data_IF_214239477562
#
_entry.id   IF_214239477562
#
_cell.length_a   1.000
_cell.length_b   1.000
_cell.length_c   1.000
_cell.angle_alpha   90.00
_cell.angle_beta   90.00
_cell.angle_gamma   90.00
#
_symmetry.space_group_name_H-M   'P 1'
#
loop_
_entity.id
_entity.type
_entity.pdbx_description
1 polymer ?
#
# COMPACT_ATOMS: atom_id res chain seq x y z
N UNK A 1 -57.02 1.93 -18.01
CA UNK A 1 -57.88 1.26 -16.93
C UNK A 1 -56.86 1.33 -15.79
N UNK A 2 -57.34 2.01 -14.74
CA UNK A 2 -57.76 2.29 -13.83
C UNK A 2 -57.13 1.65 -12.48
N UNK A 3 -56.50 2.05 -11.34
CA UNK A 3 -56.91 2.31 -10.08
C UNK A 3 -56.36 1.35 -9.22
N UNK A 4 -56.28 0.99 -8.24
CA UNK A 4 -56.96 1.79 -6.89
C UNK A 4 -55.52 1.85 -5.57
N UNK A 5 -55.85 2.99 -5.58
CA UNK A 5 -55.02 3.64 -4.16
C UNK A 5 -55.04 2.49 -2.81
N UNK A 6 -54.78 2.36 -1.93
CA UNK A 6 -54.88 2.02 -0.59
C UNK A 6 -53.87 2.59 0.21
N UNK A 7 -54.26 3.48 1.30
CA UNK A 7 -54.02 4.42 2.32
C UNK A 7 -53.53 3.49 3.15
N UNK A 8 -52.82 3.04 4.34
CA UNK A 8 -52.28 2.45 5.58
C UNK A 8 -51.93 3.44 6.07
N UNK A 9 -51.99 4.21 7.36
CA UNK A 9 -52.36 4.39 9.07
C UNK A 9 -50.77 4.56 9.48
N UNK A 10 -50.72 5.20 9.88
CA UNK A 10 -49.72 5.51 11.30
C UNK A 10 -50.50 5.00 11.99
N UNK A 11 -49.39 4.51 12.92
CA UNK A 11 -49.68 4.30 14.70
C UNK A 11 -49.26 4.64 15.57
N UNK A 12 -49.98 5.14 16.65
CA UNK A 12 -49.60 6.20 17.58
C UNK A 12 -48.51 6.12 18.53
N UNK A 13 -47.94 7.45 18.70
CA UNK A 13 -46.53 7.70 19.55
C UNK A 13 -47.31 7.61 21.22
N UNK A 14 -46.79 6.75 22.32
CA UNK A 14 -46.98 6.80 23.49
C UNK A 14 -46.06 7.62 23.86
N UNK A 15 -46.93 8.81 24.70
CA UNK A 15 -46.23 9.59 25.97
C UNK A 15 -46.35 9.26 26.86
N UNK A 16 -45.13 8.61 27.42
CA UNK A 16 -45.28 8.90 29.21
C UNK A 16 -44.60 7.51 29.76
N UNK A 17 -43.36 8.00 30.13
CA UNK A 17 -42.77 7.15 31.19
C UNK A 17 -41.68 8.24 32.08
N UNK A 18 -41.99 8.62 33.16
CA UNK A 18 -41.30 9.60 34.15
C UNK A 18 -39.92 9.21 34.66
N UNK A 19 -39.32 10.10 34.07
CA UNK A 19 -38.01 10.61 35.30
C UNK A 19 -38.28 9.45 36.81
N UNK A 20 -36.92 8.87 36.57
CA UNK A 20 -36.23 8.41 38.40
C UNK A 20 -34.83 9.25 37.77
N UNK A 21 -34.84 10.49 38.44
CA UNK A 21 -32.92 10.74 38.77
C UNK A 21 -32.70 10.03 39.86
N UNK A 22 -31.85 9.30 39.69
CA UNK A 22 -30.94 8.86 40.39
C UNK A 22 -29.53 9.83 40.66
N UNK A 23 -29.18 10.26 41.71
CA UNK A 23 -27.92 11.19 42.65
C UNK A 23 -26.61 10.36 42.34
N UNK A 24 -25.60 11.43 41.65
CA UNK A 24 -23.65 10.93 41.56
C UNK A 24 -23.74 10.47 42.84
N UNK A 25 -23.35 9.28 43.28
CA UNK A 25 -22.29 8.70 44.19
C UNK A 25 -21.28 9.21 44.45
N UNK A 26 -20.77 9.44 45.45
CA UNK A 26 -19.61 10.38 46.01
C UNK A 26 -18.13 9.27 44.93
N UNK A 27 -17.14 9.32 44.56
CA UNK A 27 -16.44 9.20 44.27
C UNK A 27 -15.69 8.50 45.87
N UNK A 28 -15.26 7.27 45.68
CA UNK A 28 -14.44 6.49 46.39
C UNK A 28 -13.03 6.82 46.50
N UNK A 29 -12.79 7.30 47.78
CA UNK A 29 -11.08 7.50 47.76
C UNK A 29 -10.53 6.25 47.97
N UNK A 30 -10.01 6.29 46.91
CA UNK A 30 -8.95 5.42 46.40
C UNK A 30 -7.55 5.44 47.40
N UNK A 31 -7.51 4.84 48.57
CA UNK A 31 -6.33 4.81 49.61
C UNK A 31 -5.17 3.57 48.79
N UNK A 32 -3.89 4.58 48.86
CA UNK A 32 -2.84 3.75 48.57
C UNK A 32 -2.53 3.03 47.16
N UNK A 33 -2.21 3.58 46.26
CA UNK A 33 -1.37 2.85 45.17
C UNK A 33 -0.20 3.44 45.59
N UNK A 34 0.93 1.90 46.23
CA UNK A 34 2.27 2.20 46.28
C UNK A 34 2.58 1.93 45.09
N UNK A 35 2.92 2.81 44.72
CA UNK A 35 4.12 3.08 43.58
C UNK A 35 5.30 2.61 43.41
N UNK A 36 5.22 0.98 43.05
CA UNK A 36 6.31 0.26 42.90
C UNK A 36 7.57 0.94 42.01
N UNK A 37 8.77 1.74 42.04
CA UNK A 37 9.34 1.97 41.15
C UNK A 37 10.06 0.58 40.61
N UNK A 38 9.46 0.03 39.91
CA UNK A 38 10.48 -1.10 39.30
C UNK A 38 11.46 -0.57 38.26
N UNK A 39 12.76 -0.10 39.24
CA UNK A 39 14.19 0.14 38.59
C UNK A 39 14.79 -1.05 37.57
N UNK A 40 13.62 -0.96 36.24
CA UNK A 40 13.87 -1.11 34.94
C UNK A 40 14.47 -0.33 34.35
N UNK A 41 15.69 -0.38 34.00
CA UNK A 41 16.74 0.32 32.76
C UNK A 41 15.51 1.37 31.71
N UNK A 42 14.94 2.44 31.56
CA UNK A 42 14.12 2.87 30.35
C UNK A 42 15.22 2.57 29.27
N UNK A 43 16.40 2.92 29.43
CA UNK A 43 16.77 3.00 27.55
C UNK A 43 16.90 1.87 26.97
N UNK A 44 16.82 0.85 27.02
CA UNK A 44 16.30 -0.44 25.85
C UNK A 44 15.48 0.25 25.02
N UNK A 45 14.15 0.09 25.28
CA UNK A 45 13.04 -0.02 24.23
C UNK A 45 13.26 1.40 23.40
N UNK A 46 13.86 2.36 24.00
CA UNK A 46 14.37 3.94 23.44
C UNK A 46 15.12 3.31 21.84
N UNK A 47 16.10 2.90 22.59
CA UNK A 47 17.05 2.32 21.42
C UNK A 47 16.66 1.53 20.57
N UNK A 48 15.70 0.39 20.95
CA UNK A 48 15.39 -0.73 19.71
C UNK A 48 14.03 0.64 18.70
N UNK A 49 13.22 1.12 19.41
CA UNK A 49 12.79 2.07 18.40
C UNK A 49 13.37 2.85 17.64
N UNK A 50 14.18 3.60 18.16
CA UNK A 50 15.47 4.90 17.22
C UNK A 50 16.04 3.87 16.38
N UNK A 51 16.15 2.77 16.25
CA UNK A 51 16.74 1.93 15.24
C UNK A 51 15.91 1.77 14.30
N UNK A 52 14.67 1.30 14.90
CA UNK A 52 13.56 0.61 13.74
C UNK A 52 13.60 1.90 12.86
N UNK A 53 12.83 3.02 13.25
CA UNK A 53 12.59 4.46 13.15
C UNK A 53 13.72 4.74 11.89
N UNK A 54 14.76 4.93 12.15
CA UNK A 54 16.20 4.87 11.41
C UNK A 54 16.42 4.05 10.18
N UNK A 55 16.12 3.01 10.61
CA UNK A 55 16.28 1.48 9.14
C UNK A 55 15.08 1.83 8.49
N UNK A 56 13.85 2.58 8.61
CA UNK A 56 12.40 2.56 7.71
C UNK A 56 12.55 3.71 7.48
N UNK A 57 13.20 4.65 7.31
CA UNK A 57 13.85 6.14 7.28
C UNK A 57 15.00 6.01 6.26
N UNK A 58 15.97 5.24 5.78
CA UNK A 58 17.17 4.74 5.05
C UNK A 58 16.50 3.77 3.98
N UNK A 59 15.44 2.71 4.51
CA UNK A 59 14.71 2.05 3.65
C UNK A 59 13.79 3.07 2.82
N UNK A 60 13.53 4.30 3.34
CA UNK A 60 12.45 5.16 2.20
C UNK A 60 13.14 5.66 1.24
N UNK A 61 14.22 6.31 2.10
CA UNK A 61 15.08 7.11 0.96
C UNK A 61 16.08 6.35 0.05
N UNK A 62 16.36 5.17 0.67
CA UNK A 62 16.69 4.64 -0.56
C UNK A 62 15.91 3.85 -2.19
N UNK A 63 14.49 3.61 -1.53
CA UNK A 63 13.47 3.43 -2.92
C UNK A 63 13.55 4.76 -3.32
N UNK A 64 12.74 5.93 -3.06
CA UNK A 64 12.93 6.97 -3.61
C UNK A 64 13.93 7.56 -4.28
N UNK A 65 15.07 7.02 -3.91
CA UNK A 65 16.46 7.31 -4.92
C UNK A 65 16.77 6.61 -6.25
N UNK A 66 16.43 5.51 -5.36
CA UNK A 66 16.29 4.62 -6.69
C UNK A 66 15.17 5.13 -8.00
N UNK A 67 14.06 4.78 -7.26
CA UNK A 67 13.09 5.15 -8.49
C UNK A 67 13.27 6.35 -8.73
N UNK A 68 13.89 7.82 -8.36
CA UNK A 68 14.20 8.96 -8.92
C UNK A 68 15.64 8.46 -10.70
N UNK A 69 16.06 7.70 -10.30
CA UNK A 69 16.82 7.11 -11.16
C UNK A 69 16.38 6.57 -12.90
N UNK A 70 15.11 5.93 -12.62
CA UNK A 70 13.90 5.72 -13.50
C UNK A 70 13.39 7.21 -14.55
N UNK A 71 13.05 8.25 -13.75
CA UNK A 71 13.04 9.21 -14.33
C UNK A 71 14.03 9.88 -15.08
N UNK A 72 14.82 9.38 -15.71
CA UNK A 72 16.26 9.65 -16.79
C UNK A 72 15.25 8.79 -17.60
N UNK A 73 14.59 7.55 -17.89
CA UNK A 73 13.81 6.82 -19.02
C UNK A 73 13.24 7.44 -20.32
N UNK A 74 13.82 7.46 -21.26
CA UNK A 74 12.75 8.20 -21.93
C UNK A 74 10.88 7.56 -22.34
N UNK A 75 10.55 8.77 -22.16
CA UNK A 75 9.04 8.28 -21.85
C UNK A 75 8.15 8.38 -20.79
N UNK A 76 9.71 8.23 -19.85
CA UNK A 76 9.22 8.07 -18.36
C UNK A 76 7.90 9.04 -17.99
N UNK A 77 6.84 8.34 -17.47
CA UNK A 77 5.81 9.00 -17.09
C UNK A 77 5.10 8.50 -15.40
N UNK A 78 6.14 7.94 -14.60
CA UNK A 78 5.67 7.25 -13.41
C UNK A 78 6.30 6.01 -13.17
N UNK A 79 6.74 5.48 -11.78
CA UNK A 79 7.32 4.41 -11.51
C UNK A 79 6.45 4.25 -9.75
N UNK A 80 6.60 2.54 -9.73
CA UNK A 80 6.20 2.77 -8.14
C UNK A 80 7.05 1.77 -7.73
N UNK A 81 7.10 1.07 -6.28
CA UNK A 81 7.58 -0.09 -5.73
C UNK A 81 6.44 -0.30 -4.64
N UNK A 82 5.92 -1.52 -4.89
CA UNK A 82 4.83 -2.32 -4.31
C UNK A 82 4.83 -3.85 -4.00
N UNK A 83 4.48 -3.97 -2.50
CA UNK A 83 4.45 -5.51 -2.38
C UNK A 83 2.95 -6.04 -2.42
N UNK A 84 3.21 -7.30 -3.67
CA UNK A 84 2.21 -7.93 -4.22
C UNK A 84 1.42 -8.62 -2.88
N UNK A 85 1.47 -9.26 -2.01
CA UNK A 85 1.15 -9.98 -1.20
C UNK A 85 0.04 -9.15 -0.13
N UNK A 86 0.86 -7.91 -0.10
CA UNK A 86 -0.08 -7.06 0.93
C UNK A 86 -1.10 -6.22 -0.25
N UNK A 87 -0.44 -5.64 -1.08
CA UNK A 87 -1.10 -4.72 -2.38
C UNK A 87 -0.58 -2.99 -1.60
N UNK A 88 0.45 -3.09 -0.58
CA UNK A 88 1.13 -1.51 -0.46
C UNK A 88 1.75 -1.27 -1.21
N UNK A 89 1.82 0.45 -1.70
CA UNK A 89 2.65 0.74 -2.48
C UNK A 89 3.89 1.00 -1.40
N UNK A 90 4.84 1.14 -1.79
CA UNK A 90 5.98 1.20 -0.58
C UNK A 90 6.82 2.40 -1.31
N UNK A 91 6.68 3.51 -2.07
CA UNK A 91 6.79 4.17 -2.46
C UNK A 91 6.36 4.78 -4.39
N UNK A 92 6.52 5.98 -4.70
CA UNK A 92 6.33 6.22 -5.82
C UNK A 92 6.54 7.51 -6.39
N UNK A 93 6.91 7.45 -7.84
CA UNK A 93 7.26 8.56 -8.39
C UNK A 93 7.03 9.19 -9.87
N UNK A 94 6.67 10.83 -9.88
CA UNK A 94 5.38 10.46 -11.37
C UNK A 94 4.40 10.30 -11.29
N UNK A 95 3.94 10.60 -12.20
CA UNK A 95 2.25 10.07 -12.30
C UNK A 95 1.21 11.42 -12.56
N UNK A 96 2.01 12.66 -12.52
CA UNK A 96 1.12 13.78 -11.94
C UNK A 96 0.20 14.22 -13.26
N UNK A 97 -0.90 14.40 -13.01
CA UNK A 97 -2.06 14.14 -13.90
C UNK A 97 -2.69 13.53 -14.90
N UNK A 98 -1.92 12.00 -15.00
CA UNK A 98 -2.06 11.58 -15.86
C UNK A 98 -2.15 9.94 -15.09
N UNK A 99 -1.34 9.80 -14.12
CA UNK A 99 -1.81 8.27 -13.53
C UNK A 99 -1.55 8.19 -12.00
N UNK A 100 -2.53 7.70 -11.46
CA UNK A 100 -2.22 7.44 -10.35
C UNK A 100 -1.74 6.11 -9.61
N UNK A 101 -0.21 6.94 -9.37
CA UNK A 101 0.54 5.74 -9.10
C UNK A 101 0.61 4.81 -8.07
N UNK A 102 0.13 5.25 -7.09
CA UNK A 102 0.12 4.32 -5.61
C UNK A 102 -1.22 3.49 -6.47
N UNK A 103 -3.05 3.91 -6.91
CA UNK A 103 -3.51 2.71 -7.26
C UNK A 103 -2.99 2.13 -8.31
N UNK A 104 -2.81 2.73 -9.21
CA UNK A 104 -1.99 1.90 -10.31
C UNK A 104 -0.53 0.40 -9.51
N UNK A 105 -0.04 0.91 -8.65
CA UNK A 105 0.57 -0.17 -8.08
C UNK A 105 -0.26 -1.08 -7.59
N UNK A 106 -0.98 -0.65 -6.40
CA UNK A 106 -2.19 -1.61 -5.78
C UNK A 106 -2.86 -1.95 -6.50
N UNK A 107 -3.09 -2.07 -7.91
CA UNK A 107 -4.02 -2.44 -8.77
C UNK A 107 -3.05 -3.81 -9.77
N UNK A 108 -1.89 -3.67 -9.66
CA UNK A 108 -1.07 -4.21 -10.37
C UNK A 108 -0.58 -5.21 -9.48
N UNK A 109 -0.71 -5.26 -7.95
CA UNK A 109 -0.11 -6.34 -7.11
C UNK A 109 -1.42 -7.64 -7.43
N UNK A 110 -2.91 -7.50 -8.32
CA UNK A 110 -3.40 -8.41 -8.63
C UNK A 110 -3.12 -9.20 -9.94
N UNK A 111 -2.35 -8.76 -10.60
CA UNK A 111 -1.39 -8.86 -11.73
C UNK A 111 -0.47 -9.75 -11.33
N UNK A 112 0.22 -9.81 -10.84
CA UNK A 112 1.76 -10.26 -10.42
C UNK A 112 1.14 -11.50 -9.36
N UNK A 113 -0.51 -11.40 -8.50
CA UNK A 113 -0.87 -12.60 -7.99
C UNK A 113 -0.85 -13.84 -8.76
N UNK A 114 -1.82 -13.03 -9.97
CA UNK A 114 -2.57 -13.84 -10.97
C UNK A 114 -1.98 -15.12 -11.39
N UNK A 115 -0.90 -13.93 -12.31
CA UNK A 115 0.37 -14.39 -12.88
C UNK A 115 0.79 -16.10 -11.67
N UNK A 116 1.69 -15.71 -10.87
CA UNK A 116 2.05 -15.97 -10.20
C UNK A 116 1.54 -17.68 -9.62
N UNK A 117 -0.12 -17.48 -9.56
CA UNK A 117 -1.17 -18.53 -9.05
C UNK A 117 -1.26 -19.56 -10.61
N UNK A 118 -1.07 -18.81 -11.74
CA UNK A 118 -1.24 -19.60 -13.30
C UNK A 118 -0.02 -20.41 -12.98
N UNK A 119 1.46 -19.89 -13.11
CA UNK A 119 2.43 -20.75 -12.87
C UNK A 119 2.59 -21.80 -12.03
N UNK A 120 2.15 -21.52 -11.16
CA UNK A 120 1.48 -22.54 -10.05
C UNK A 120 0.87 -24.06 -10.53
N UNK A 121 0.31 -23.58 -11.15
CA UNK A 121 -1.15 -24.32 -11.92
C UNK A 121 -0.72 -24.89 -12.78
N UNK A 122 0.50 -24.66 -13.45
CA UNK A 122 0.56 -25.09 -14.57
C UNK A 122 1.95 -26.21 -14.39
N UNK A 123 2.61 -25.86 -13.29
CA UNK A 123 3.48 -26.48 -12.62
C UNK A 123 4.79 -26.37 -13.44
N UNK A 124 5.05 -24.75 -14.01
CA UNK A 124 6.02 -23.83 -14.36
C UNK A 124 6.68 -23.70 -13.03
N UNK A 125 7.86 -24.35 -13.20
CA UNK A 125 9.41 -23.89 -12.73
C UNK A 125 10.28 -22.95 -13.03
N UNK A 126 9.84 -21.77 -13.02
CA UNK A 126 10.04 -20.42 -13.54
C UNK A 126 10.08 -19.09 -12.52
N UNK A 127 10.56 -18.64 -12.42
CA UNK A 127 10.63 -17.00 -12.65
C UNK A 127 10.05 -16.04 -13.40
N UNK A 128 9.27 -15.26 -12.83
CA UNK A 128 8.72 -13.74 -13.52
C UNK A 128 9.95 -12.85 -13.57
N UNK A 129 10.76 -12.61 -14.77
CA UNK A 129 11.39 -11.41 -15.19
C UNK A 129 10.70 -10.46 -15.15
N UNK A 130 9.23 -9.99 -16.18
CA UNK A 130 8.93 -8.79 -16.19
C UNK A 130 7.35 -9.58 -16.95
N UNK A 131 6.65 -8.39 -16.46
CA UNK A 131 5.08 -8.37 -17.10
C UNK A 131 5.12 -7.22 -18.15
N UNK A 132 4.81 -6.97 -19.29
CA UNK A 132 4.50 -5.94 -20.12
C UNK A 132 3.11 -6.53 -20.85
N UNK A 133 2.40 -4.89 -20.44
CA UNK A 133 1.13 -4.50 -20.51
C UNK A 133 1.09 -3.62 -21.43
N UNK A 134 0.82 -3.75 -22.89
CA UNK A 134 0.73 -2.72 -23.93
C UNK A 134 -0.77 -2.11 -24.22
N UNK A 135 -0.21 -1.13 -23.50
CA UNK A 135 -1.70 -0.11 -24.01
C UNK A 135 -1.62 0.76 -25.22
N UNK A 136 -2.76 1.76 -25.89
CA UNK A 136 -2.53 2.15 -26.82
C UNK A 136 -1.39 3.71 -27.45
N UNK A 137 -1.46 4.03 -26.03
CA UNK A 137 -0.54 5.09 -25.69
C UNK A 137 0.49 4.97 -24.53
N UNK A 138 0.23 3.91 -23.96
CA UNK A 138 1.33 3.66 -22.55
C UNK A 138 1.69 2.18 -22.65
N UNK A 139 3.26 1.99 -22.03
CA UNK A 139 3.52 0.27 -21.49
C UNK A 139 3.84 0.56 -20.39
N UNK A 140 3.01 -0.37 -19.22
CA UNK A 140 3.27 -0.64 -18.29
C UNK A 140 3.80 -1.94 -17.83
N UNK A 141 5.34 -1.59 -17.78
CA UNK A 141 6.24 -2.89 -17.38
C UNK A 141 5.71 -3.11 -15.49
N UNK A 142 6.13 -4.47 -15.47
CA UNK A 142 6.11 -4.96 -13.85
C UNK A 142 6.99 -5.81 -14.10
N UNK A 143 7.80 -5.52 -12.76
CA UNK A 143 9.13 -5.76 -12.27
C UNK A 143 9.25 -6.88 -10.98
N UNK A 144 9.03 -8.31 -10.43
CA UNK A 144 9.41 -8.60 -9.35
C UNK A 144 10.89 -8.49 -9.00
N UNK A 145 10.88 -8.81 -7.97
CA UNK A 145 12.55 -8.20 -7.87
C UNK A 145 13.25 -9.69 -7.47
N UNK A 146 14.28 -10.35 -7.95
CA UNK A 146 14.99 -11.43 -7.50
C UNK A 146 15.04 -11.61 -6.06
N UNK A 147 15.20 -10.91 -5.30
CA UNK A 147 15.50 -10.86 -3.54
C UNK A 147 14.61 -11.00 -3.35
N UNK A 148 13.31 -10.56 -3.28
CA UNK A 148 12.07 -10.54 -2.44
C UNK A 148 10.98 -10.49 -3.91
N UNK A 149 10.58 -11.39 -4.19
CA UNK A 149 9.79 -12.11 -5.48
C UNK A 149 8.26 -11.20 -4.89
N UNK A 150 7.96 -11.28 -3.78
CA UNK A 150 6.51 -10.69 -3.16
C UNK A 150 6.85 -8.50 -3.55
N UNK A 151 7.93 -8.07 -3.83
CA UNK A 151 7.58 -6.42 -3.86
C UNK A 151 8.08 -6.58 -5.12
N UNK A 152 8.07 -5.60 -6.19
CA UNK A 152 7.82 -5.55 -7.63
C UNK A 152 8.05 -3.91 -7.96
N UNK A 153 8.86 -3.65 -9.12
CA UNK A 153 8.67 -1.91 -9.44
C UNK A 153 7.38 -2.14 -10.73
N UNK A 154 6.76 -1.29 -10.86
CA UNK A 154 5.76 -0.94 -11.44
C UNK A 154 6.39 0.15 -12.52
N UNK A 155 5.86 0.19 -13.40
CA UNK A 155 6.62 1.27 -14.52
C UNK A 155 5.91 1.79 -15.81
N UNK A 156 5.07 2.97 -15.44
CA UNK A 156 4.87 3.65 -16.86
C UNK A 156 4.89 4.01 -18.00
N UNK A 157 5.31 4.04 -18.97
CA UNK A 157 5.99 4.88 -20.13
C UNK A 157 4.97 5.14 -21.11
N UNK A 158 5.34 6.57 -21.63
CA UNK A 158 4.90 6.65 -22.84
C UNK A 158 5.11 5.72 -24.34
N UNK A 159 4.25 4.99 -24.76
CA UNK A 159 4.38 4.26 -26.07
C UNK A 159 5.17 5.10 -27.06
N UNK A 160 4.99 6.01 -27.54
CA UNK A 160 5.30 6.57 -28.52
C UNK A 160 6.86 7.46 -28.32
N UNK A 161 7.25 7.83 -27.39
CA UNK A 161 9.03 8.18 -26.88
C UNK A 161 9.43 7.42 -25.91
N UNK A 162 9.17 6.05 -25.74
CA UNK A 162 10.17 4.97 -25.17
C UNK A 162 10.53 4.19 -25.68
N UNK A 163 11.52 3.63 -25.12
CA UNK A 163 12.85 2.26 -25.63
C UNK A 163 12.26 1.15 -24.48
N UNK A 164 11.65 0.32 -25.26
CA UNK A 164 11.74 -0.88 -24.07
C UNK A 164 12.69 -1.50 -23.96
N UNK A 165 13.56 -2.11 -24.68
CA UNK A 165 15.16 -2.12 -23.89
C UNK A 165 15.79 -1.49 -23.17
N UNK A 166 16.07 -0.62 -23.69
CA UNK A 166 16.55 1.10 -22.56
C UNK A 166 15.70 0.68 -21.11
N UNK A 167 14.50 0.90 -21.21
CA UNK A 167 13.51 0.81 -20.18
C UNK A 167 13.72 -0.57 -18.69
N UNK A 168 13.84 -1.32 -19.59
CA UNK A 168 13.93 -2.72 -18.66
C UNK A 168 15.67 -2.96 -18.61
N UNK A 169 16.49 -2.39 -19.56
CA UNK A 169 17.71 -1.64 -18.68
C UNK A 169 17.96 -1.27 -17.75
N UNK A 170 17.75 -0.08 -17.69
CA UNK A 170 17.37 1.04 -16.69
C UNK A 170 16.59 0.40 -15.36
N UNK A 171 15.79 -0.57 -15.66
CA UNK A 171 15.21 -0.91 -14.28
C UNK A 171 15.98 -2.61 -13.51
N UNK A 172 16.67 -3.21 -14.51
CA UNK A 172 17.40 -3.69 -14.32
C UNK A 172 18.42 -3.14 -13.20
N UNK A 173 19.11 -2.13 -13.58
CA UNK A 173 20.44 -1.76 -13.03
C UNK A 173 19.55 -0.95 -11.12
N UNK A 174 18.71 -0.16 -11.32
CA UNK A 174 18.17 0.60 -9.90
C UNK A 174 17.82 -1.19 -9.22
N UNK A 175 17.31 -2.16 -9.83
CA UNK A 175 16.48 -3.46 -8.69
C UNK A 175 18.10 -3.94 -8.24
N UNK A 176 19.24 -4.10 -9.03
CA UNK A 176 20.55 -4.49 -8.50
C UNK A 176 20.94 -3.40 -7.14
N UNK A 177 20.92 -1.96 -6.71
CA UNK A 177 21.05 -1.14 -6.28
C UNK A 177 20.11 -0.90 -4.80
N UNK A 178 19.21 -1.39 -5.45
CA UNK A 178 18.16 -1.10 -4.52
C UNK A 178 18.53 -2.60 -3.03
N UNK A 179 18.58 -1.63 -2.00
CA UNK A 179 18.31 -2.42 -0.59
C UNK A 179 17.28 -2.85 0.13
N UNK A 180 16.53 -3.82 0.29
CA UNK A 180 15.30 -3.59 1.06
C UNK A 180 15.54 -4.61 2.44
#
# INVERSE_FOLDING_TARGET
WSDELDSGAAAPVNPDSELAAESPGEPALLDDVEIIWNDTDPAEPRAALMTKETEMALSSNNIKENLMKLEATEGFIGAALADSDSGMCLGFLGGAGVLNMELAAASNAEVVRSKRKAMKALGLRDEVEDILISLGKQYHLIRPLKSRPSVFFYVALDRGRSNLAMARYALADVERELAL
#
